data_IF_331689665484
#
_entry.id   IF_331689665484
#
_cell.length_a   1.000
_cell.length_b   1.000
_cell.length_c   1.000
_cell.angle_alpha   90.00
_cell.angle_beta   90.00
_cell.angle_gamma   90.00
#
_symmetry.space_group_name_H-M   'P 1'
#
loop_
_entity.id
_entity.type
_entity.pdbx_description
1 polymer ?
#
# COMPACT_ATOMS: atom_id res chain seq x y z
N UNK A 1 23.27 -35.22 3.94
CA UNK A 1 22.82 -36.52 3.49
C UNK A 1 21.79 -36.56 4.72
N UNK A 2 20.34 -36.07 4.80
CA UNK A 2 19.06 -35.73 4.17
C UNK A 2 18.16 -35.42 5.41
N UNK A 3 16.96 -34.72 5.17
CA UNK A 3 16.73 -33.62 4.86
C UNK A 3 16.88 -32.37 5.59
N UNK A 4 16.68 -30.99 4.78
CA UNK A 4 15.88 -29.97 4.08
C UNK A 4 14.89 -29.45 4.97
N UNK A 5 14.36 -28.53 4.84
CA UNK A 5 13.45 -27.73 5.22
C UNK A 5 12.19 -27.99 6.18
N UNK A 6 12.38 -27.87 7.28
CA UNK A 6 10.93 -28.07 8.25
C UNK A 6 10.53 -26.32 7.85
N UNK A 7 9.48 -26.57 7.28
CA UNK A 7 8.75 -25.86 6.71
C UNK A 7 8.39 -24.51 7.73
N UNK A 8 9.38 -23.23 7.44
CA UNK A 8 8.76 -21.66 8.08
C UNK A 8 7.69 -21.48 7.24
N UNK A 9 6.51 -21.64 7.78
CA UNK A 9 5.44 -20.99 7.77
C UNK A 9 5.77 -19.94 8.04
N UNK A 10 6.27 -18.84 7.40
CA UNK A 10 6.48 -17.31 7.56
C UNK A 10 5.78 -16.42 7.71
N UNK A 11 5.01 -15.71 8.65
CA UNK A 11 3.87 -15.22 8.67
C UNK A 11 4.12 -13.62 8.32
N UNK A 12 5.01 -13.53 7.57
CA UNK A 12 5.40 -12.39 6.65
C UNK A 12 4.27 -12.09 5.28
N UNK A 13 3.03 -11.37 6.25
CA UNK A 13 2.66 -10.16 5.25
C UNK A 13 1.98 -11.00 4.03
N UNK A 14 1.10 -11.46 3.90
CA UNK A 14 -0.04 -12.01 3.26
C UNK A 14 -0.37 -10.29 2.17
N UNK A 15 -0.15 -10.01 0.88
CA UNK A 15 -0.07 -9.16 -0.37
C UNK A 15 -1.75 -9.03 0.43
N UNK A 16 -2.00 -7.93 1.00
CA UNK A 16 -3.29 -7.12 1.21
C UNK A 16 -3.63 -6.43 0.06
N UNK A 17 -4.40 -6.66 -1.06
CA UNK A 17 -4.48 -6.11 -2.33
C UNK A 17 -5.65 -4.58 -1.58
N UNK A 18 -5.23 -3.20 -1.93
CA UNK A 18 -5.92 -2.51 -1.72
C UNK A 18 -6.51 -1.66 -3.09
N UNK A 19 -6.10 -2.11 -4.18
CA UNK A 19 -6.83 -2.30 -5.62
C UNK A 19 -7.01 -3.54 -6.57
N UNK A 20 -7.73 -4.31 -6.31
CA UNK A 20 -8.08 -5.62 -6.83
C UNK A 20 -7.84 -5.21 -8.92
N UNK A 21 -8.28 -4.26 -9.19
CA UNK A 21 -7.88 -3.86 -10.86
C UNK A 21 -6.90 -3.96 -11.41
N UNK A 22 -6.24 -2.75 -10.66
CA UNK A 22 -4.77 -2.25 -11.00
C UNK A 22 -3.59 -2.99 -10.29
N UNK A 23 -4.02 -4.54 -9.26
CA UNK A 23 -3.18 -4.85 -8.51
C UNK A 23 -2.19 -4.38 -7.66
N UNK A 24 -2.33 -3.15 -7.31
CA UNK A 24 -1.57 -2.60 -5.96
C UNK A 24 -2.42 -2.92 -4.37
N UNK A 25 -1.07 -3.20 -4.19
CA UNK A 25 -1.18 -3.77 -2.64
C UNK A 25 -0.92 -2.14 -1.56
N UNK A 26 -1.32 -3.33 -0.55
CA UNK A 26 -1.71 -1.80 0.57
C UNK A 26 0.21 -1.65 0.80
N UNK A 27 1.02 -2.11 0.17
CA UNK A 27 2.59 -1.47 0.78
C UNK A 27 2.66 -0.78 -0.59
N UNK A 28 2.40 -1.02 -1.99
CA UNK A 28 2.73 -0.19 -3.13
C UNK A 28 2.21 1.15 -2.53
N UNK A 29 0.79 1.31 -2.60
CA UNK A 29 0.17 2.69 -1.83
C UNK A 29 1.00 2.92 -0.77
N UNK A 30 1.50 2.83 0.47
CA UNK A 30 2.04 2.93 1.68
C UNK A 30 3.56 4.04 1.21
N UNK A 31 4.28 2.78 0.34
CA UNK A 31 5.46 3.16 -0.85
C UNK A 31 5.08 4.71 -0.95
N UNK A 32 4.14 4.81 -2.13
CA UNK A 32 4.09 5.98 -3.02
C UNK A 32 3.57 7.10 -2.00
N UNK A 33 3.07 7.39 -1.37
CA UNK A 33 2.68 7.90 -0.02
C UNK A 33 3.57 8.59 0.97
N UNK A 34 4.95 7.86 1.59
CA UNK A 34 6.26 8.00 1.61
C UNK A 34 6.85 8.18 0.80
N UNK A 35 6.59 8.15 -0.49
CA UNK A 35 7.22 9.00 -1.83
C UNK A 35 6.61 10.51 -1.50
N UNK A 36 5.67 10.76 -1.37
CA UNK A 36 5.17 12.15 -1.22
C UNK A 36 3.99 12.18 -1.85
N UNK A 37 3.56 10.91 -2.26
CA UNK A 37 1.84 10.94 -2.87
C UNK A 37 0.93 11.48 -1.81
N UNK A 38 0.64 12.36 -1.82
CA UNK A 38 -0.77 13.48 -0.96
C UNK A 38 -1.71 13.12 -1.42
N UNK A 39 -2.34 12.63 -2.57
CA UNK A 39 -3.45 12.55 -3.57
C UNK A 39 -3.47 11.17 -3.87
N UNK A 40 -4.95 10.56 -4.29
CA UNK A 40 -5.29 9.83 -4.95
C UNK A 40 -4.49 9.52 -6.30
N UNK A 41 -5.02 10.30 -6.83
CA UNK A 41 -4.13 10.24 -8.32
C UNK A 41 -2.81 10.42 -8.32
N UNK A 42 -2.22 11.43 -7.49
CA UNK A 42 -0.64 11.02 -7.44
C UNK A 42 -0.32 9.05 -6.90
N UNK A 43 -0.98 8.27 -5.99
CA UNK A 43 -1.07 7.08 -5.77
C UNK A 43 -1.08 6.60 -7.21
N UNK A 44 -2.17 6.63 -7.98
CA UNK A 44 -2.30 6.13 -9.14
C UNK A 44 -1.06 6.39 -10.30
N UNK A 45 -0.50 7.69 -10.36
CA UNK A 45 0.55 8.04 -11.23
C UNK A 45 1.97 7.38 -10.84
N UNK A 46 2.11 7.36 -9.46
CA UNK A 46 3.31 6.48 -8.78
C UNK A 46 2.95 4.94 -9.25
N UNK A 47 2.00 4.38 -9.18
CA UNK A 47 2.26 2.95 -9.58
C UNK A 47 1.83 3.23 -11.19
N UNK A 48 2.21 4.09 -12.18
CA UNK A 48 1.77 4.21 -13.19
C UNK A 48 0.45 3.46 -14.02
N UNK A 49 -0.54 3.50 -12.83
CA UNK A 49 -1.74 2.91 -13.63
C UNK A 49 -3.06 3.65 -13.71
N UNK A 50 -4.07 3.63 -14.28
CA UNK A 50 -5.25 4.31 -13.75
C UNK A 50 -6.30 4.05 -13.19
N UNK A 51 -7.44 4.47 -12.99
CA UNK A 51 -8.53 4.40 -12.06
C UNK A 51 -9.49 3.59 -12.80
N UNK A 52 -10.40 2.72 -12.66
CA UNK A 52 -10.86 1.52 -13.38
C UNK A 52 -12.36 1.31 -13.03
N UNK A 53 -12.24 1.36 -11.47
CA UNK A 53 -13.89 1.23 -11.36
C UNK A 53 -14.42 1.56 -9.97
N UNK A 54 -12.99 2.55 -9.61
CA UNK A 54 -12.90 3.75 -8.12
C UNK A 54 -13.46 3.09 -6.91
N UNK A 55 -13.52 1.63 -6.53
CA UNK A 55 -13.81 0.94 -5.46
C UNK A 55 -12.52 1.29 -4.33
N UNK A 56 -11.84 1.34 -4.63
CA UNK A 56 -10.62 1.51 -3.72
C UNK A 56 -10.19 3.02 -3.24
N UNK A 57 -10.87 3.90 -4.04
CA UNK A 57 -10.54 5.54 -3.99
C UNK A 57 -10.72 5.83 -2.45
N UNK A 58 -11.74 5.40 -1.70
CA UNK A 58 -11.63 5.62 -0.38
C UNK A 58 -11.03 5.62 1.01
N UNK A 59 -10.43 4.11 0.12
CA UNK A 59 -9.40 3.41 1.36
C UNK A 59 -7.91 4.11 1.28
N UNK A 60 -7.96 3.83 -0.28
CA UNK A 60 -6.44 4.99 -0.48
C UNK A 60 -6.34 6.40 -0.12
N UNK A 61 -7.21 7.13 -0.11
CA UNK A 61 -7.42 8.13 0.83
C UNK A 61 -7.34 8.06 2.17
N UNK A 62 -7.93 7.28 2.80
CA UNK A 62 -7.86 6.91 4.33
C UNK A 62 -6.00 6.94 4.60
N UNK A 63 -6.01 5.88 3.68
CA UNK A 63 -3.99 5.88 3.92
C UNK A 63 -3.87 6.61 3.97
N UNK A 64 -4.33 8.07 3.31
CA UNK A 64 -3.33 9.29 3.14
C UNK A 64 -3.40 10.13 4.26
N UNK A 65 -4.72 10.32 4.45
CA UNK A 65 -5.11 10.85 5.95
C UNK A 65 -4.76 10.27 7.12
N UNK A 66 -4.23 9.22 6.97
CA UNK A 66 -3.88 8.46 8.37
C UNK A 66 -2.10 8.65 8.55
N UNK A 67 -1.70 8.94 7.35
CA UNK A 67 -0.40 8.92 7.16
C UNK A 67 0.52 10.56 7.24
N UNK A 68 -0.45 11.22 6.79
CA UNK A 68 -0.52 12.76 7.28
C UNK A 68 -0.37 13.14 8.39
N UNK A 69 -1.56 12.51 9.08
CA UNK A 69 -1.55 12.41 10.73
C UNK A 69 -0.57 12.03 11.50
N UNK A 70 -0.08 10.64 11.14
CA UNK A 70 1.02 10.68 11.53
C UNK A 70 2.76 11.31 11.65
N UNK A 71 2.64 11.79 10.27
CA UNK A 71 3.86 12.45 9.98
C UNK A 71 3.51 14.21 10.79
N UNK A 72 2.55 14.38 11.04
CA UNK A 72 2.56 15.75 12.06
C UNK A 72 2.31 15.55 13.10
N UNK A 73 2.10 14.53 13.95
CA UNK A 73 2.39 13.93 15.48
C UNK A 73 3.98 13.64 15.71
N UNK A 74 4.70 13.61 14.64
CA UNK A 74 6.00 13.31 14.89
C UNK A 74 7.12 14.25 14.92
N UNK A 75 5.93 15.57 14.55
CA UNK A 75 6.53 16.68 14.48
C UNK A 75 7.08 17.80 15.42
N UNK A 76 6.27 17.10 16.46
CA UNK A 76 5.82 18.01 17.96
C UNK A 76 6.97 17.79 18.90
#
# INVERSE_FOLDING_TARGET
MLLETYSHCHPAELPVYVCNCNAIRERDARNAIESGASTVKAVFDHCATRPQCAKCVCDIRQMIDDAQISMSMAAE
#
